data_IF_636385095287
#
_entry.id   IF_636385095287
#
_cell.length_a   1.000
_cell.length_b   1.000
_cell.length_c   1.000
_cell.angle_alpha   90.00
_cell.angle_beta   90.00
_cell.angle_gamma   90.00
#
_symmetry.space_group_name_H-M   'P 1'
#
loop_
_entity.id
_entity.type
_entity.pdbx_description
1 polymer ?
#
# COMPACT_ATOMS: atom_id res chain seq x y z
N UNK A 1 27.15 -31.33 -38.08
CA UNK A 1 27.95 -30.70 -37.15
C UNK A 1 27.24 -30.21 -36.39
N UNK A 2 26.76 -30.66 -35.07
CA UNK A 2 26.00 -29.99 -34.27
C UNK A 2 26.89 -28.99 -33.69
N UNK A 3 26.89 -27.68 -33.76
CA UNK A 3 27.36 -26.80 -33.08
C UNK A 3 26.76 -26.25 -31.18
N UNK A 4 27.45 -26.49 -30.12
CA UNK A 4 26.95 -26.57 -28.94
C UNK A 4 26.83 -24.96 -29.09
N UNK A 5 25.53 -24.64 -29.13
CA UNK A 5 25.93 -22.78 -28.43
C UNK A 5 26.08 -22.63 -27.18
N UNK A 6 27.04 -21.57 -27.46
CA UNK A 6 27.53 -20.99 -25.57
C UNK A 6 26.60 -20.25 -25.17
N UNK A 7 27.10 -21.17 -23.50
CA UNK A 7 25.75 -20.42 -22.63
C UNK A 7 25.64 -18.98 -23.01
N UNK A 8 26.11 -18.12 -23.34
CA UNK A 8 25.99 -16.42 -23.43
C UNK A 8 25.70 -16.26 -25.04
N UNK A 9 25.53 -16.84 -25.97
CA UNK A 9 24.68 -16.68 -26.92
C UNK A 9 22.92 -16.99 -26.49
N UNK A 10 22.53 -18.08 -25.47
CA UNK A 10 21.50 -18.34 -25.54
C UNK A 10 20.98 -17.16 -24.99
N UNK A 11 21.66 -16.90 -24.03
CA UNK A 11 21.27 -15.70 -22.83
C UNK A 11 21.33 -14.21 -24.36
N UNK A 12 21.79 -14.12 -25.05
CA UNK A 12 22.05 -13.20 -25.92
C UNK A 12 20.37 -12.71 -26.95
N UNK A 13 20.73 -14.29 -27.38
CA UNK A 13 19.27 -14.46 -28.31
C UNK A 13 17.51 -14.62 -27.85
N UNK A 14 18.12 -14.74 -25.92
CA UNK A 14 16.86 -14.24 -25.31
C UNK A 14 16.49 -13.21 -24.71
N UNK A 15 17.52 -12.45 -24.54
CA UNK A 15 17.56 -10.86 -24.54
C UNK A 15 17.09 -10.52 -25.92
N UNK A 16 17.44 -10.72 -26.91
CA UNK A 16 16.85 -9.77 -27.72
C UNK A 16 15.83 -9.90 -28.20
N UNK A 17 15.06 -11.72 -28.48
CA UNK A 17 13.48 -12.29 -28.42
C UNK A 17 12.76 -11.17 -27.34
N UNK A 18 13.39 -10.80 -26.48
CA UNK A 18 12.82 -10.21 -24.92
C UNK A 18 12.85 -8.22 -25.65
N UNK A 19 13.92 -8.52 -26.18
CA UNK A 19 13.80 -7.14 -26.55
C UNK A 19 13.17 -6.46 -27.84
N UNK A 20 12.35 -7.63 -28.59
CA UNK A 20 12.12 -7.78 -30.31
C UNK A 20 10.37 -7.80 -29.75
N UNK A 21 10.46 -8.27 -28.63
CA UNK A 21 8.62 -8.72 -28.65
C UNK A 21 8.42 -7.89 -27.27
N UNK A 22 9.02 -6.31 -26.65
CA UNK A 22 8.20 -5.75 -26.08
C UNK A 22 7.66 -4.13 -27.14
N UNK A 23 6.57 -4.03 -26.72
CA UNK A 23 6.12 -3.08 -27.71
C UNK A 23 6.75 -2.20 -27.68
N UNK A 24 7.14 -0.96 -28.48
CA UNK A 24 7.38 0.38 -28.79
C UNK A 24 7.50 1.37 -27.34
N UNK A 25 7.96 1.80 -26.22
CA UNK A 25 8.24 2.26 -25.27
C UNK A 25 6.92 3.95 -26.11
N UNK A 26 6.10 3.99 -26.18
CA UNK A 26 5.34 5.36 -26.74
C UNK A 26 5.94 6.40 -25.66
N UNK A 27 6.20 7.74 -25.84
CA UNK A 27 6.41 8.90 -25.58
C UNK A 27 5.71 8.90 -24.29
N UNK A 28 4.53 8.61 -23.86
CA UNK A 28 3.50 8.49 -22.51
C UNK A 28 4.51 7.78 -21.63
N UNK A 29 4.83 6.47 -22.04
CA UNK A 29 5.60 5.10 -21.16
C UNK A 29 6.80 5.86 -20.46
N UNK A 30 7.29 6.58 -21.28
CA UNK A 30 9.05 7.42 -20.85
C UNK A 30 8.20 8.47 -20.07
N UNK A 31 7.48 9.33 -19.94
CA UNK A 31 6.68 10.57 -19.71
C UNK A 31 5.99 9.93 -18.27
N UNK A 32 5.58 8.81 -17.98
CA UNK A 32 4.54 8.30 -16.61
C UNK A 32 6.09 7.82 -15.78
N UNK A 33 7.16 6.91 -16.27
CA UNK A 33 8.71 6.65 -15.63
C UNK A 33 8.83 8.32 -14.88
N UNK A 34 8.87 9.10 -15.51
CA UNK A 34 9.98 10.98 -15.39
C UNK A 34 8.57 10.92 -14.34
N UNK A 35 7.04 10.75 -14.56
CA UNK A 35 6.63 11.63 -13.59
C UNK A 35 6.45 10.72 -12.12
N UNK A 36 6.61 8.85 -12.08
CA UNK A 36 6.90 8.39 -11.42
C UNK A 36 8.16 8.79 -10.31
N UNK A 37 9.40 9.09 -11.17
CA UNK A 37 10.36 9.41 -10.44
C UNK A 37 10.37 10.67 -9.68
N UNK A 38 9.38 11.64 -10.40
CA UNK A 38 9.36 12.84 -9.59
C UNK A 38 8.69 12.82 -7.95
N UNK A 39 7.41 11.78 -8.20
CA UNK A 39 6.81 11.65 -7.01
C UNK A 39 7.70 10.87 -6.03
N UNK A 40 8.57 10.02 -6.43
CA UNK A 40 9.54 9.15 -5.53
C UNK A 40 10.54 10.08 -4.74
N UNK A 41 11.01 11.22 -5.93
CA UNK A 41 11.75 12.59 -5.07
C UNK A 41 10.91 12.73 -3.83
N UNK A 42 9.85 13.41 -4.32
CA UNK A 42 8.86 14.27 -2.84
C UNK A 42 8.92 13.42 -2.30
N UNK A 43 8.53 12.04 -2.31
CA UNK A 43 8.48 11.09 -0.57
C UNK A 43 9.88 11.14 -0.01
N UNK A 44 11.24 11.09 -1.12
CA UNK A 44 11.95 10.87 -0.20
C UNK A 44 12.51 12.76 -0.16
N UNK A 45 11.88 13.69 0.03
CA UNK A 45 11.58 15.35 0.74
C UNK A 45 13.18 15.93 0.07
N UNK A 46 13.10 15.52 -1.61
CA UNK A 46 14.31 16.22 -2.40
C UNK A 46 13.27 17.03 -2.92
N UNK A 47 12.05 17.37 -3.23
CA UNK A 47 11.45 18.27 -4.00
C UNK A 47 10.42 18.70 -2.79
N UNK A 48 10.16 19.95 -2.52
CA UNK A 48 9.03 20.42 -1.79
C UNK A 48 7.84 20.52 -2.49
N UNK A 49 7.94 20.76 -3.48
CA UNK A 49 6.76 21.03 -4.73
C UNK A 49 5.95 20.76 -6.01
N UNK A 50 5.33 19.68 -5.93
CA UNK A 50 4.67 18.28 -7.26
C UNK A 50 4.43 19.54 -8.42
N UNK A 51 3.01 20.96 -7.61
CA UNK A 51 3.31 21.11 -8.58
C UNK A 51 4.07 22.01 -9.28
N UNK A 52 4.77 22.91 -8.36
CA UNK A 52 5.44 23.02 -9.33
C UNK A 52 6.22 22.69 -10.29
N UNK A 53 6.86 21.23 -10.19
CA UNK A 53 7.76 20.27 -11.13
C UNK A 53 6.77 20.09 -12.20
N UNK A 54 5.69 20.01 -11.87
CA UNK A 54 4.69 19.42 -13.13
C UNK A 54 4.79 20.83 -13.82
N UNK A 55 4.26 21.98 -13.46
CA UNK A 55 3.91 23.24 -14.21
C UNK A 55 5.64 23.70 -15.13
N UNK A 56 6.81 23.27 -14.50
CA UNK A 56 7.75 22.73 -15.25
C UNK A 56 8.07 22.46 -16.78
N UNK A 57 7.46 21.63 -16.67
CA UNK A 57 6.79 20.28 -18.13
C UNK A 57 6.16 21.29 -19.36
N UNK A 58 6.51 20.73 -20.49
CA UNK A 58 5.09 21.34 -21.33
C UNK A 58 4.30 20.91 -21.52
N UNK A 59 2.47 21.41 -21.93
CA UNK A 59 1.22 21.40 -21.24
C UNK A 59 1.20 19.74 -21.68
N UNK A 60 1.64 19.59 -23.23
CA UNK A 60 1.13 18.43 -23.73
C UNK A 60 1.71 16.88 -22.75
N UNK A 61 2.99 16.93 -21.91
CA UNK A 61 3.28 15.90 -20.89
C UNK A 61 3.17 16.13 -20.12
N UNK A 62 2.15 17.69 -19.50
CA UNK A 62 2.00 17.21 -18.01
C UNK A 62 0.62 16.11 -17.70
N UNK A 63 -0.45 15.78 -18.56
CA UNK A 63 -1.26 14.50 -17.98
C UNK A 63 -0.10 13.45 -18.08
N UNK A 64 0.47 12.42 -18.34
CA UNK A 64 1.36 11.36 -18.15
C UNK A 64 2.00 11.68 -16.76
N UNK A 65 2.94 12.50 -16.83
CA UNK A 65 3.31 12.79 -15.74
C UNK A 65 2.82 12.70 -14.62
N UNK A 66 1.45 14.01 -14.84
CA UNK A 66 0.45 13.94 -13.36
C UNK A 66 0.69 12.46 -13.11
N UNK A 67 0.04 11.65 -13.90
CA UNK A 67 -0.48 10.07 -13.79
C UNK A 67 0.46 9.60 -12.78
N UNK A 68 1.90 9.68 -13.50
CA UNK A 68 3.29 8.45 -13.05
C UNK A 68 3.39 9.23 -11.33
N UNK A 69 3.35 10.85 -11.00
CA UNK A 69 3.44 11.42 -9.99
C UNK A 69 2.34 10.74 -8.97
N UNK A 70 0.96 10.32 -9.64
CA UNK A 70 0.07 10.19 -8.38
C UNK A 70 0.09 8.92 -8.34
N UNK A 71 0.07 7.96 -9.38
CA UNK A 71 0.86 6.41 -9.15
C UNK A 71 1.62 6.39 -8.20
N UNK A 72 2.48 6.73 -8.27
CA UNK A 72 3.74 6.87 -7.25
C UNK A 72 3.22 7.09 -5.63
N UNK A 73 2.89 8.20 -5.27
CA UNK A 73 2.20 8.28 -4.66
C UNK A 73 1.20 7.46 -3.48
N UNK A 74 0.06 7.08 -4.06
CA UNK A 74 -1.32 6.27 -4.38
C UNK A 74 -0.63 5.24 -3.72
N UNK A 75 0.45 4.45 -4.56
CA UNK A 75 1.35 3.44 -4.34
C UNK A 75 1.85 3.39 -2.78
N UNK A 76 2.27 4.45 -2.62
CA UNK A 76 3.17 4.88 -1.01
C UNK A 76 1.87 4.81 0.27
N UNK A 77 0.87 5.26 -0.32
CA UNK A 77 -0.22 4.90 1.15
C UNK A 77 -0.93 3.58 1.12
N UNK A 78 -0.30 3.16 2.37
CA UNK A 78 -0.44 1.61 2.33
C UNK A 78 -1.18 1.63 4.34
N UNK A 79 -1.67 0.62 4.36
CA UNK A 79 -1.90 0.38 6.04
C UNK A 79 -1.08 0.39 6.95
N UNK A 80 -0.54 1.39 7.72
CA UNK A 80 0.79 1.54 8.60
C UNK A 80 0.73 0.59 9.69
N UNK A 81 2.04 -0.16 9.46
CA UNK A 81 2.33 -1.27 10.47
C UNK A 81 3.40 -0.87 11.53
N UNK A 82 4.08 0.37 11.67
CA UNK A 82 5.04 1.58 12.19
C UNK A 82 4.68 3.08 11.93
N UNK A 83 5.32 3.86 12.81
CA UNK A 83 4.74 5.23 12.72
C UNK A 83 5.97 5.66 11.22
N UNK A 84 6.80 5.17 10.65
CA UNK A 84 7.28 5.14 9.56
C UNK A 84 6.37 5.07 8.30
N UNK A 85 5.24 4.46 8.10
CA UNK A 85 4.86 3.64 7.27
C UNK A 85 3.36 4.95 7.05
N UNK A 86 3.29 5.38 8.55
CA UNK A 86 1.79 6.54 8.80
C UNK A 86 2.71 7.91 8.00
N UNK A 87 3.96 8.48 8.59
CA UNK A 87 4.49 9.43 8.30
C UNK A 87 4.53 9.28 6.82
N UNK A 88 5.22 8.47 6.01
CA UNK A 88 4.84 7.95 4.57
C UNK A 88 3.76 8.54 3.70
N UNK A 89 2.78 7.97 4.25
CA UNK A 89 1.49 7.62 4.03
C UNK A 89 0.67 9.27 4.15
N UNK A 90 1.05 9.90 5.46
CA UNK A 90 0.84 11.39 5.42
C UNK A 90 1.67 12.48 4.58
N UNK A 91 2.80 12.25 3.99
CA UNK A 91 3.76 12.50 2.98
C UNK A 91 2.69 12.46 1.37
N UNK A 92 2.68 10.79 1.36
CA UNK A 92 1.85 11.06 -0.20
C UNK A 92 0.73 11.89 -0.17
N UNK A 93 -0.25 11.67 1.17
CA UNK A 93 -1.55 12.31 1.01
C UNK A 93 -1.32 13.74 0.72
N UNK A 94 -0.58 14.68 1.38
CA UNK A 94 -0.02 15.87 0.97
C UNK A 94 0.32 16.12 -0.40
N UNK A 95 1.07 15.50 -0.78
CA UNK A 95 1.48 15.16 -2.61
C UNK A 95 0.51 15.30 -3.53
N UNK A 96 -0.52 14.54 -2.75
CA UNK A 96 -1.98 14.30 -3.65
C UNK A 96 -2.47 15.44 -3.90
N UNK A 97 -2.79 16.38 -2.96
CA UNK A 97 -3.13 17.71 -2.39
C UNK A 97 -2.93 18.71 -3.07
N UNK A 98 -1.73 18.81 -3.22
CA UNK A 98 -0.65 19.61 -3.86
C UNK A 98 -0.75 19.61 -5.72
N UNK A 99 -1.07 18.10 -5.91
CA UNK A 99 -1.38 18.17 -7.42
C UNK A 99 -3.04 18.17 -7.69
N UNK A 100 -3.64 18.34 -6.65
CA UNK A 100 -5.43 18.43 -7.08
C UNK A 100 -5.69 19.97 -6.65
N UNK A 101 -4.74 20.96 -6.56
CA UNK A 101 -4.96 22.20 -6.73
C UNK A 101 -5.61 22.83 -5.86
N UNK A 102 -6.55 22.34 -4.70
CA UNK A 102 -7.49 22.46 -4.00
C UNK A 102 -8.69 21.72 -4.28
N UNK A 103 -8.89 21.09 -4.97
CA UNK A 103 -10.51 20.34 -5.61
C UNK A 103 -10.35 20.17 -4.39
N UNK A 104 -11.88 20.29 -4.11
CA UNK A 104 -12.88 19.93 -3.09
C UNK A 104 -13.53 18.16 -3.35
N UNK A 105 -13.54 17.77 -4.24
CA UNK A 105 -13.89 16.04 -4.10
C UNK A 105 -12.17 15.85 -3.89
N UNK A 106 -11.54 15.68 -4.34
CA UNK A 106 -10.18 15.19 -4.00
C UNK A 106 -9.93 15.13 -2.53
N UNK A 107 -9.74 16.84 -1.92
CA UNK A 107 -9.67 16.88 -0.80
C UNK A 107 -10.18 16.19 0.17
N UNK A 108 -11.88 15.81 -0.66
CA UNK A 108 -12.64 15.01 0.67
C UNK A 108 -11.97 13.58 0.82
N UNK A 109 -11.68 12.98 -0.60
CA UNK A 109 -11.64 11.70 -0.39
C UNK A 109 -10.05 11.02 -0.33
N UNK A 110 -9.30 12.31 0.12
CA UNK A 110 -8.04 12.72 1.15
C UNK A 110 -8.27 12.51 2.13
N UNK A 111 -9.35 13.50 2.81
CA UNK A 111 -9.83 13.47 4.73
C UNK A 111 -9.94 11.93 4.50
N UNK A 112 -11.27 11.35 4.14
CA UNK A 112 -11.82 10.05 4.12
C UNK A 112 -10.52 8.71 4.04
N UNK A 113 -8.99 8.59 3.28
CA UNK A 113 -8.36 7.92 3.44
C UNK A 113 -7.48 8.39 4.56
N UNK A 114 -7.47 9.28 5.26
CA UNK A 114 -6.47 9.83 6.65
C UNK A 114 -7.63 9.27 7.54
N UNK A 115 -8.73 9.11 7.69
CA UNK A 115 -9.63 8.25 8.66
C UNK A 115 -9.48 7.07 8.70
N UNK A 116 -9.80 6.10 7.48
CA UNK A 116 -9.52 4.58 6.86
C UNK A 116 -8.05 4.53 7.66
N UNK A 117 -6.69 4.94 7.75
CA UNK A 117 -5.47 4.98 8.17
C UNK A 117 -5.73 4.85 9.75
N UNK A 118 -6.21 5.87 9.81
CA UNK A 118 -6.56 5.97 12.24
C UNK A 118 -7.22 5.34 12.31
N UNK A 119 -8.50 4.35 11.63
CA UNK A 119 -9.56 3.71 12.39
C UNK A 119 -8.60 2.42 12.21
N UNK A 120 -7.77 1.97 11.43
CA UNK A 120 -7.07 0.94 11.50
C UNK A 120 -6.55 0.58 12.27
N UNK A 121 -5.62 0.66 13.08
CA UNK A 121 -4.62 1.23 14.06
C UNK A 121 -5.53 1.03 15.27
N UNK A 122 -6.95 1.28 15.48
CA UNK A 122 -7.74 1.51 16.73
C UNK A 122 -8.17 -0.01 16.50
N UNK A 123 -9.03 -0.11 15.07
CA UNK A 123 -9.45 -1.90 15.25
C UNK A 123 -8.84 -2.45 15.51
N UNK A 124 -7.40 -2.48 14.99
CA UNK A 124 -6.62 -3.75 15.05
C UNK A 124 -6.14 -4.06 16.38
N UNK A 125 -5.74 -3.12 17.50
CA UNK A 125 -5.58 -3.35 18.86
C UNK A 125 -6.95 -3.70 19.62
N UNK A 126 -8.22 -2.79 18.99
CA UNK A 126 -9.07 -3.60 19.88
C UNK A 126 -9.94 -4.92 19.52
N UNK A 127 -9.66 -5.35 17.93
CA UNK A 127 -9.74 -6.58 17.83
C UNK A 127 -8.97 -7.87 17.99
N UNK A 128 -7.49 -7.60 18.76
CA UNK A 128 -6.57 -8.09 19.22
C UNK A 128 -7.02 -8.41 20.61
N UNK A 129 -7.63 -7.46 21.31
CA UNK A 129 -8.08 -7.27 22.63
C UNK A 129 -9.31 -8.49 22.66
N UNK A 130 -9.90 -7.95 21.79
CA UNK A 130 -11.32 -8.91 21.80
C UNK A 130 -11.15 -10.82 21.77
N UNK A 131 -9.92 -10.76 20.90
CA UNK A 131 -9.73 -12.50 20.77
C UNK A 131 -9.04 -12.31 22.01
N UNK A 132 -7.83 -11.75 22.59
CA UNK A 132 -7.15 -12.47 23.79
C UNK A 132 -8.34 -12.87 25.00
N UNK A 133 -9.23 -11.82 25.14
CA UNK A 133 -10.34 -12.07 26.26
C UNK A 133 -10.99 -13.13 25.84
N UNK A 134 -12.05 -13.18 24.73
CA UNK A 134 -12.56 -14.54 24.22
C UNK A 134 -12.05 -16.11 24.56
N UNK A 135 -10.40 -16.01 23.94
CA UNK A 135 -9.78 -16.97 24.38
C UNK A 135 -9.68 -17.51 25.86
N UNK A 136 -9.39 -16.65 26.80
CA UNK A 136 -9.02 -16.17 27.79
C UNK A 136 -10.77 -16.96 28.50
N UNK A 137 -11.54 -16.35 28.32
CA UNK A 137 -12.76 -16.67 28.40
C UNK A 137 -12.93 -18.17 28.40
N UNK A 138 -13.05 -18.96 26.88
CA UNK A 138 -12.61 -20.50 26.52
C UNK A 138 -11.86 -21.35 27.10
N UNK A 139 -10.79 -21.17 27.48
CA UNK A 139 -9.84 -21.74 28.45
C UNK A 139 -10.30 -21.89 29.81
N UNK A 140 -10.75 -20.99 30.43
CA UNK A 140 -11.76 -20.89 31.89
C UNK A 140 -12.42 -21.95 32.32
N UNK A 141 -13.59 -21.58 30.99
CA UNK A 141 -14.10 -22.89 30.86
C UNK A 141 -13.87 -23.89 30.29
N UNK A 142 -13.52 -24.32 30.02
CA UNK A 142 -12.23 -26.11 29.91
C UNK A 142 -11.87 -26.54 30.97
N UNK A 143 -10.56 -25.07 31.92
CA UNK A 143 -10.49 -25.48 33.43
C UNK A 143 -11.54 -26.21 34.26
N UNK A 144 -12.78 -25.51 34.51
CA UNK A 144 -13.97 -25.57 35.34
C UNK A 144 -14.72 -26.60 34.96
N UNK A 145 -14.99 -27.00 33.21
CA UNK A 145 -15.45 -28.21 33.31
C UNK A 145 -14.43 -29.39 33.43
N UNK A 146 -13.23 -29.64 32.84
CA UNK A 146 -12.17 -30.73 33.54
C UNK A 146 -11.89 -30.64 34.95
N UNK A 147 -12.84 -30.28 36.07
CA UNK A 147 -13.09 -30.19 37.52
C UNK A 147 -11.30 -29.61 37.72
N UNK A 148 -10.59 -28.77 37.32
CA UNK A 148 -9.54 -28.42 37.50
C UNK A 148 -9.39 -26.37 38.09
N UNK A 149 -9.67 -26.68 39.39
CA UNK A 149 -10.01 -25.36 40.35
C UNK A 149 -8.63 -24.45 40.59
N UNK A 150 -7.55 -25.14 39.66
CA UNK A 150 -6.15 -24.55 40.18
C UNK A 150 -6.23 -23.07 39.20
N UNK A 151 -5.78 -21.65 40.45
CA UNK A 151 -5.82 -20.35 40.05
C UNK A 151 -4.53 -19.76 39.05
N UNK A 152 -4.37 -20.51 38.18
CA UNK A 152 -3.35 -20.40 37.73
C UNK A 152 -3.64 -18.95 36.41
N UNK A 153 -3.04 -18.28 36.53
CA UNK A 153 -3.43 -16.91 35.38
C UNK A 153 -3.32 -18.13 33.76
N UNK A 154 -4.13 -17.92 33.43
CA UNK A 154 -4.22 -18.73 31.82
C UNK A 154 -3.89 -17.55 31.06
N UNK A 155 -2.49 -17.93 30.40
CA UNK A 155 -1.77 -16.93 29.61
C UNK A 155 -2.64 -17.31 27.86
N UNK A 156 -3.45 -16.66 27.30
CA UNK A 156 -4.11 -17.14 25.85
C UNK A 156 -3.19 -17.35 25.02
N UNK A 157 -1.88 -15.98 24.81
CA UNK A 157 -1.16 -15.73 24.32
C UNK A 157 0.09 -17.32 24.00
N UNK A 158 0.16 -18.09 24.77
CA UNK A 158 0.67 -19.13 24.81
C UNK A 158 0.01 -20.33 24.14
N UNK A 159 -1.19 -20.14 23.76
CA UNK A 159 -1.84 -21.35 23.07
C UNK A 159 -1.79 -21.24 22.00
N UNK A 160 -1.79 -22.65 21.10
CA UNK A 160 -1.65 -22.69 20.00
C UNK A 160 -2.23 -22.05 18.79
N UNK A 161 -3.83 -22.09 19.25
CA UNK A 161 -5.15 -21.42 18.65
C UNK A 161 -4.44 -20.42 18.21
N UNK A 162 -4.07 -19.64 19.29
CA UNK A 162 -4.07 -17.83 19.34
C UNK A 162 -3.43 -17.80 18.05
N UNK A 163 -2.36 -17.85 18.16
CA UNK A 163 -1.22 -17.38 16.34
C UNK A 163 -2.33 -17.82 15.34
N UNK A 164 -3.28 -18.75 14.86
CA UNK A 164 -3.95 -19.18 13.98
C UNK A 164 -4.70 -18.34 13.66
N UNK A 165 -5.95 -18.12 14.96
CA UNK A 165 -6.84 -17.25 15.09
C UNK A 165 -6.12 -15.81 14.99
N UNK A 166 -5.73 -15.59 15.26
CA UNK A 166 -4.97 -13.69 15.51
C UNK A 166 -4.45 -14.18 14.13
N UNK A 167 -3.82 -14.62 13.24
CA UNK A 167 -3.66 -14.53 11.77
C UNK A 167 -4.76 -14.60 10.66
N UNK A 168 -6.04 -15.10 10.93
CA UNK A 168 -6.49 -15.13 10.69
C UNK A 168 -7.76 -13.73 10.72
N UNK A 169 -8.11 -13.11 11.54
CA UNK A 169 -8.88 -12.27 12.18
C UNK A 169 -7.97 -10.91 11.28
N UNK A 170 -6.42 -11.01 11.58
CA UNK A 170 -5.46 -10.06 10.69
C UNK A 170 -5.79 -10.15 9.37
N UNK A 171 -5.93 -10.88 8.75
CA UNK A 171 -6.10 -10.93 7.38
C UNK A 171 -7.12 -10.69 6.97
N UNK A 172 -8.23 -10.77 7.55
CA UNK A 172 -9.30 -10.87 7.46
C UNK A 172 -9.67 -9.01 7.62
N UNK A 173 -9.79 -8.36 8.08
CA UNK A 173 -9.43 -7.26 8.69
C UNK A 173 -8.57 -6.39 7.57
N UNK A 174 -7.16 -6.49 7.73
CA UNK A 174 -6.13 -5.78 6.75
C UNK A 174 -7.31 -6.27 4.75
N UNK A 175 -7.52 -7.16 4.50
CA UNK A 175 -8.17 -6.99 3.23
C UNK A 175 -9.15 -6.14 3.08
N UNK A 176 -10.26 -6.13 4.42
CA UNK A 176 -11.67 -5.15 4.31
C UNK A 176 -10.85 -3.69 4.03
N UNK A 177 -9.83 -3.13 4.65
CA UNK A 177 -9.07 -2.13 4.88
C UNK A 177 -8.37 -1.84 3.74
N UNK A 178 -7.68 -2.82 2.84
CA UNK A 178 -6.92 -2.71 1.72
C UNK A 178 -8.19 -2.60 0.76
N UNK A 179 -8.61 -3.31 0.80
CA UNK A 179 -10.19 -3.32 0.04
C UNK A 179 -10.77 -1.44 -0.53
N UNK A 180 -11.10 -0.92 0.88
CA UNK A 180 -11.52 0.38 1.11
C UNK A 180 -10.42 1.33 0.12
N UNK A 181 -9.40 1.02 0.73
CA UNK A 181 -8.06 1.78 0.41
C UNK A 181 -8.19 2.14 -1.23
N UNK A 182 -8.16 0.93 -1.68
CA UNK A 182 -7.73 0.43 -3.09
C UNK A 182 -8.89 1.22 -3.85
N UNK A 183 -10.05 1.71 -3.64
CA UNK A 183 -11.49 1.85 -4.25
C UNK A 183 -11.21 3.90 -4.00
N UNK A 184 -10.40 4.26 -3.29
CA UNK A 184 -10.39 5.78 -2.44
C UNK A 184 -9.42 5.67 -3.63
N UNK A 185 -8.04 5.23 -3.36
CA UNK A 185 -7.23 5.69 -4.66
C UNK A 185 -7.23 5.11 -5.98
N UNK A 186 -7.97 4.46 -6.39
CA UNK A 186 -8.89 4.34 -7.85
C UNK A 186 -9.37 5.48 -7.86
N UNK A 187 -10.46 5.82 -7.08
CA UNK A 187 -10.93 7.48 -7.40
C UNK A 187 -10.28 8.79 -7.67
N UNK A 188 -8.95 8.64 -6.81
CA UNK A 188 -8.31 9.97 -7.00
C UNK A 188 -7.47 9.79 -8.26
N UNK A 189 -7.33 8.70 -8.68
CA UNK A 189 -6.36 8.75 -9.78
C UNK A 189 -7.47 8.85 -11.17
N UNK A 190 -8.89 8.74 -10.91
CA UNK A 190 -9.34 8.72 -11.92
C UNK A 190 -9.84 10.00 -12.28
N UNK A 191 -9.46 10.86 -11.13
CA UNK A 191 -10.44 12.79 -11.25
C UNK A 191 -8.73 13.16 -11.26
N UNK A 192 -7.97 12.87 -10.64
CA UNK A 192 -6.31 13.45 -11.36
C UNK A 192 -6.10 13.56 -12.93
N UNK A 193 -6.51 12.49 -13.30
CA UNK A 193 -6.01 12.35 -14.76
C UNK A 193 -7.06 11.39 -15.77
N UNK A 194 -8.05 12.82 -15.64
CA UNK A 194 -9.39 12.48 -16.98
C UNK A 194 -8.78 12.00 -18.44
#
# INVERSE_FOLDING_TARGET
MAEIKSTMEMVLERAAKMAEEAPPVTDDDSLIKKGMRIGADFLNKKIADLHKELLDQPAENQIPIRKGMAQTLLRNIVLPRDEELQQSAAVAIKGILSLAQNSGEISSICGELQQILEQYGQHKEQSIQQLEDALRSQLEQQQTANGQTEQGTINPTMHPQYREELSKMLTSLNNQYNDALTERKEMILSRLCP
#
